data_IF_523286565292
#
_entry.id   IF_523286565292
#
_cell.length_a   1.000
_cell.length_b   1.000
_cell.length_c   1.000
_cell.angle_alpha   90.00
_cell.angle_beta   90.00
_cell.angle_gamma   90.00
#
_symmetry.space_group_name_H-M   'P 1'
#
loop_
_entity.id
_entity.type
_entity.pdbx_description
1 polymer ?
#
# COMPACT_ATOMS: atom_id res chain seq x y z
N UNK A 1 -4.83 -7.61 -17.98
CA UNK A 1 -4.47 -8.44 -16.45
C UNK A 1 -4.62 -7.36 -15.35
N UNK A 2 -5.53 -7.83 -14.57
CA UNK A 2 -5.30 -7.10 -13.60
C UNK A 2 -4.10 -7.67 -12.70
N UNK A 3 -2.81 -6.54 -12.18
CA UNK A 3 -2.27 -7.02 -11.16
C UNK A 3 -2.80 -7.16 -10.29
N UNK A 4 -2.00 -8.01 -9.40
CA UNK A 4 -2.81 -8.61 -7.89
C UNK A 4 -3.05 -7.72 -7.03
N UNK A 5 -1.84 -7.27 -6.75
CA UNK A 5 -2.24 -6.06 -5.57
C UNK A 5 -2.47 -4.86 -5.75
N UNK A 6 -3.03 -3.93 -5.47
CA UNK A 6 -3.23 -2.56 -5.20
C UNK A 6 -2.58 -1.94 -3.82
N UNK A 7 -1.76 -0.68 -3.42
CA UNK A 7 -0.78 0.34 -2.78
C UNK A 7 -2.05 1.45 -2.38
N UNK A 8 -2.11 1.56 -1.65
CA UNK A 8 -2.76 2.72 -0.61
C UNK A 8 -1.86 4.02 0.34
N UNK A 9 -2.32 5.30 -0.07
CA UNK A 9 -1.57 6.11 1.30
C UNK A 9 -2.90 6.61 1.65
N UNK A 10 -3.05 6.74 3.10
CA UNK A 10 -3.90 7.94 3.79
C UNK A 10 -3.47 9.13 3.29
N UNK A 11 -3.85 9.74 3.11
CA UNK A 11 -3.33 11.18 3.14
C UNK A 11 -3.80 12.22 4.62
N UNK A 12 -4.21 11.21 5.68
CA UNK A 12 -4.74 11.81 6.97
C UNK A 12 -3.46 11.29 7.74
N UNK A 13 -3.52 10.12 8.19
CA UNK A 13 -2.11 9.24 8.77
C UNK A 13 -0.74 9.43 8.39
N UNK A 14 -0.88 9.14 6.92
CA UNK A 14 0.15 8.64 5.96
C UNK A 14 0.80 7.57 6.05
N UNK A 15 -0.30 7.20 6.67
CA UNK A 15 -0.03 4.94 6.72
C UNK A 15 -0.42 4.41 5.40
N UNK A 16 0.54 3.71 4.75
CA UNK A 16 0.23 3.22 3.48
C UNK A 16 -1.07 1.50 3.90
N UNK A 17 -1.26 1.10 2.76
CA UNK A 17 -1.83 -0.47 3.22
C UNK A 17 -2.29 -0.89 1.60
N UNK A 18 -2.23 -2.22 1.56
CA UNK A 18 -1.90 -2.53 0.49
C UNK A 18 -3.79 -3.59 0.15
N UNK A 19 -3.88 -3.84 -0.73
CA UNK A 19 -5.48 -4.90 -0.92
C UNK A 19 -5.45 -5.19 -2.20
N UNK A 20 -6.09 -6.60 -2.12
CA UNK A 20 -5.84 -7.37 -3.54
C UNK A 20 -7.39 -6.65 -4.58
N UNK A 21 -6.51 -6.15 -5.56
CA UNK A 21 -7.22 -5.66 -6.81
C UNK A 21 -8.34 -6.15 -7.34
N UNK A 22 -8.87 -7.54 -6.91
CA UNK A 22 -10.29 -8.32 -7.19
C UNK A 22 -10.98 -7.79 -6.19
N UNK A 23 -10.89 -7.68 -4.72
CA UNK A 23 -11.80 -7.17 -3.72
C UNK A 23 -11.87 -5.73 -4.15
N UNK A 24 -11.57 -5.06 -4.66
CA UNK A 24 -11.66 -3.43 -4.92
C UNK A 24 -12.95 -3.73 -6.00
N UNK A 25 -12.58 -4.26 -6.91
CA UNK A 25 -13.21 -4.22 -8.54
C UNK A 25 -14.86 -4.85 -7.69
N UNK A 26 -14.93 -5.92 -6.87
CA UNK A 26 -16.28 -6.77 -6.21
C UNK A 26 -16.67 -5.85 -5.28
N UNK A 27 -16.13 -4.99 -4.48
CA UNK A 27 -17.03 -3.69 -3.38
C UNK A 27 -17.58 -2.58 -3.90
N UNK A 28 -18.77 -3.09 -4.14
CA UNK A 28 -19.42 -1.67 -4.18
C UNK A 28 -19.18 -0.81 -2.98
N UNK A 29 -18.45 0.42 -2.90
CA UNK A 29 -18.46 0.96 -1.78
C UNK A 29 -17.89 2.27 -1.68
N UNK A 30 -17.20 2.49 -0.60
CA UNK A 30 -15.47 3.44 -0.48
C UNK A 30 -14.88 2.99 0.68
N UNK A 31 -13.38 3.14 0.37
CA UNK A 31 -12.49 3.22 0.63
C UNK A 31 -12.35 3.70 2.18
N UNK A 32 -11.65 3.41 3.24
CA UNK A 32 -11.35 4.26 4.97
C UNK A 32 -10.22 3.09 5.27
N UNK A 33 -9.36 4.22 5.33
CA UNK A 33 -7.93 4.42 5.74
C UNK A 33 -8.08 2.95 7.60
N UNK A 34 -7.35 1.85 7.59
CA UNK A 34 -7.77 0.89 8.67
C UNK A 34 -7.48 1.24 9.71
N UNK A 35 -6.17 2.57 9.62
CA UNK A 35 -5.90 2.80 10.88
C UNK A 35 -6.22 4.20 11.67
N UNK A 36 -7.28 5.07 10.86
CA UNK A 36 -7.68 6.06 11.52
C UNK A 36 -9.06 6.58 11.14
N UNK A 37 -9.70 5.27 10.10
CA UNK A 37 -11.07 5.95 9.60
C UNK A 37 -11.41 6.89 8.70
N UNK A 38 -10.25 7.66 7.87
CA UNK A 38 -10.30 8.58 7.17
C UNK A 38 -10.53 7.82 5.64
N UNK A 39 -11.39 8.73 4.71
CA UNK A 39 -11.79 8.72 3.45
C UNK A 39 -11.11 9.08 2.49
N UNK A 40 -10.06 10.07 3.23
CA UNK A 40 -9.07 10.34 2.37
C UNK A 40 -7.69 9.61 2.08
N UNK A 41 -8.43 8.74 0.97
CA UNK A 41 -7.44 7.77 0.37
C UNK A 41 -6.84 8.19 -0.94
N UNK A 42 -5.37 8.05 -1.43
CA UNK A 42 -5.00 7.80 -2.55
C UNK A 42 -3.74 7.06 -3.20
N UNK A 43 -4.68 6.15 -3.84
CA UNK A 43 -3.92 4.94 -4.70
C UNK A 43 -2.05 5.25 -5.49
N UNK A 44 -1.57 4.34 -5.03
CA UNK A 44 0.00 4.81 -5.27
C UNK A 44 0.50 3.77 -6.44
N UNK A 45 0.35 2.87 -6.10
CA UNK A 45 0.83 1.34 -7.09
C UNK A 45 -0.36 -0.11 -6.99
N UNK A 46 0.09 -0.44 -8.00
CA UNK A 46 -0.64 -1.88 -8.94
C UNK A 46 0.75 -2.65 -9.12
N UNK A 47 1.10 -3.94 -8.32
CA UNK A 47 1.82 -5.09 -8.62
C UNK A 47 1.60 -6.28 -8.91
N UNK A 48 2.23 -7.36 -9.34
CA UNK A 48 1.48 -8.74 -9.47
C UNK A 48 2.83 -9.01 -7.77
N UNK A 49 3.92 -8.73 -7.92
CA UNK A 49 4.53 -8.97 -6.18
C UNK A 49 3.85 -7.92 -4.99
N UNK A 50 3.92 -8.13 -3.64
CA UNK A 50 3.65 -7.58 -2.98
C UNK A 50 4.80 -6.59 -2.66
N UNK A 51 6.08 -7.38 -2.58
CA UNK A 51 7.15 -6.70 -2.52
C UNK A 51 7.30 -4.86 -3.33
N UNK A 52 6.95 -5.46 -4.43
CA UNK A 52 7.13 -3.93 -5.46
C UNK A 52 5.75 -3.06 -5.01
N UNK A 53 4.34 -3.37 -4.18
CA UNK A 53 3.73 -2.63 -3.52
C UNK A 53 3.71 -2.08 -2.15
N UNK A 54 4.73 -2.56 -1.90
CA UNK A 54 5.07 -2.15 -0.52
C UNK A 54 6.70 -1.31 -0.43
N UNK A 55 6.55 0.05 -0.54
CA UNK A 55 7.81 0.81 -0.29
C UNK A 55 8.85 0.44 1.20
N UNK A 56 8.11 -0.07 2.12
CA UNK A 56 8.77 -0.41 3.33
C UNK A 56 9.67 -1.35 3.49
N UNK A 57 9.84 -2.44 2.49
CA UNK A 57 10.89 -3.05 3.07
C UNK A 57 12.23 -3.42 1.92
N UNK A 58 12.36 -2.11 1.44
CA UNK A 58 13.91 -1.70 0.53
C UNK A 58 14.26 -1.83 1.40
N UNK A 59 15.50 -2.92 2.23
CA UNK A 59 16.53 -3.19 3.12
C UNK A 59 17.90 -2.21 2.77
N UNK A 60 18.44 -1.02 3.10
CA UNK A 60 19.53 -0.80 2.61
C UNK A 60 20.85 -0.67 3.96
N UNK A 61 21.73 -0.53 3.30
CA UNK A 61 22.85 -0.88 4.15
C UNK A 61 22.89 0.52 4.21
N UNK A 62 23.22 1.40 5.53
CA UNK A 62 23.58 2.69 6.22
C UNK A 62 24.50 2.84 7.06
N UNK A 63 25.99 2.65 7.03
CA UNK A 63 27.02 3.10 7.53
C UNK A 63 27.81 1.53 8.27
N UNK A 64 27.37 0.57 7.20
CA UNK A 64 27.72 -1.17 7.13
C UNK A 64 26.35 -1.96 7.64
N UNK A 65 25.40 -1.12 8.59
CA UNK A 65 24.49 -1.63 9.09
C UNK A 65 23.03 -1.91 8.36
N UNK A 66 22.29 -3.44 7.92
CA UNK A 66 21.78 -3.30 7.45
C UNK A 66 20.34 -2.73 7.99
N UNK A 67 19.89 -1.43 7.60
CA UNK A 67 18.20 -0.58 8.11
C UNK A 67 17.47 -1.19 7.34
N UNK A 68 16.66 -1.59 7.48
CA UNK A 68 14.91 -1.12 6.64
C UNK A 68 14.52 0.27 6.41
N UNK A 69 14.79 0.78 5.28
CA UNK A 69 14.18 2.30 4.39
C UNK A 69 13.47 2.82 5.47
#
# INVERSE_FOLDING_TARGET
MLSIYTSYICCSCRKEFVLLSEDIEIMKGYLVCPYCSSRKIKKENIADNLRECMSERSYRRIKGAIRQK
#
